data_IF_647976944500
#
_entry.id   IF_647976944500
#
_cell.length_a   1.000
_cell.length_b   1.000
_cell.length_c   1.000
_cell.angle_alpha   90.00
_cell.angle_beta   90.00
_cell.angle_gamma   90.00
#
_symmetry.space_group_name_H-M   'P 1'
#
loop_
_entity.id
_entity.type
_entity.pdbx_description
1 polymer ?
#
# COMPACT_ATOMS: atom_id res chain seq x y z
N UNK A 1 20.64 11.18 -22.03
CA UNK A 1 19.69 12.26 -20.74
C UNK A 1 18.27 10.88 -20.57
N UNK A 2 19.18 10.58 -19.67
CA UNK A 2 17.72 9.07 -19.25
C UNK A 2 16.59 10.05 -18.33
N UNK A 3 15.79 10.16 -19.35
CA UNK A 3 14.36 10.20 -18.72
C UNK A 3 13.73 9.29 -17.61
N UNK A 4 14.04 9.48 -16.50
CA UNK A 4 13.60 9.59 -15.29
C UNK A 4 12.11 9.36 -14.87
N UNK A 5 11.40 8.76 -16.04
CA UNK A 5 10.30 8.95 -15.79
C UNK A 5 9.74 8.16 -14.52
N UNK A 6 9.09 8.76 -13.30
CA UNK A 6 8.98 8.25 -12.09
C UNK A 6 7.80 7.91 -12.58
N UNK A 7 7.94 6.57 -12.38
CA UNK A 7 6.31 5.53 -12.56
C UNK A 7 5.56 5.69 -11.14
N UNK A 8 5.02 7.04 -11.20
CA UNK A 8 3.94 7.31 -10.70
C UNK A 8 3.55 6.04 -10.75
N UNK A 9 2.84 4.93 -10.13
CA UNK A 9 1.47 4.56 -10.25
C UNK A 9 0.38 5.29 -10.87
N UNK A 10 -0.03 4.20 -11.50
CA UNK A 10 -1.56 4.91 -12.35
C UNK A 10 -2.58 5.32 -11.32
N UNK A 11 -2.36 3.91 -10.00
CA UNK A 11 -3.42 4.13 -8.79
C UNK A 11 -3.42 5.29 -8.34
N UNK A 12 -1.67 5.63 -7.80
CA UNK A 12 -1.63 6.90 -7.15
C UNK A 12 -1.83 8.56 -7.76
N UNK A 13 -1.52 8.28 -8.94
CA UNK A 13 -2.27 9.41 -9.69
C UNK A 13 -3.86 9.57 -9.61
N UNK A 14 -4.38 8.37 -10.18
CA UNK A 14 -6.08 8.51 -9.57
C UNK A 14 -6.50 8.76 -7.89
N UNK A 15 -5.78 8.16 -6.84
CA UNK A 15 -6.05 8.67 -5.65
C UNK A 15 -5.79 10.14 -5.88
N UNK A 16 -4.53 10.81 -6.48
CA UNK A 16 -4.60 12.21 -6.00
C UNK A 16 -5.92 13.10 -6.15
N UNK A 17 -6.01 12.44 -8.09
CA UNK A 17 -7.28 13.37 -8.54
C UNK A 17 -8.48 12.89 -7.94
N UNK A 18 -8.78 11.97 -7.61
CA UNK A 18 -9.87 11.87 -6.21
C UNK A 18 -10.05 12.97 -5.57
N UNK A 19 -9.36 12.69 -4.45
CA UNK A 19 -8.57 13.99 -3.69
C UNK A 19 -8.81 15.49 -3.90
N UNK A 20 -8.64 15.77 -5.06
CA UNK A 20 -8.57 16.92 -6.04
C UNK A 20 -9.49 17.02 -6.11
N UNK A 21 -10.31 16.09 -6.61
CA UNK A 21 -12.21 16.41 -7.11
C UNK A 21 -12.99 16.56 -5.49
N UNK A 22 -12.36 16.15 -4.27
CA UNK A 22 -13.38 16.21 -2.90
C UNK A 22 -12.70 17.37 -2.70
N UNK A 23 -11.66 18.01 -2.45
CA UNK A 23 -11.23 19.21 -1.71
C UNK A 23 -12.15 19.95 -2.70
N UNK A 24 -11.88 19.68 -4.16
CA UNK A 24 -12.57 20.92 -4.90
C UNK A 24 -14.13 21.37 -4.31
N UNK A 25 -14.65 19.78 -4.13
CA UNK A 25 -16.13 19.98 -4.00
C UNK A 25 -16.34 20.59 -2.41
N UNK A 26 -15.39 20.70 -1.11
CA UNK A 26 -15.72 21.40 -0.10
C UNK A 26 -15.25 22.41 0.15
N UNK A 27 -14.66 22.90 -1.29
CA UNK A 27 -14.21 24.73 -1.49
C UNK A 27 -14.96 25.16 -2.36
N UNK A 28 -16.10 24.29 -2.45
CA UNK A 28 -17.62 25.03 -2.99
C UNK A 28 -17.40 25.49 -4.91
N UNK A 29 -16.27 24.75 -5.64
CA UNK A 29 -15.30 24.58 -6.95
C UNK A 29 -16.13 23.88 -7.32
N UNK A 30 -17.44 23.79 -7.37
CA UNK A 30 -17.61 22.38 -8.27
C UNK A 30 -17.70 22.16 -10.09
N UNK A 31 -17.70 23.34 -10.63
CA UNK A 31 -17.06 23.14 -11.72
C UNK A 31 -15.52 23.27 -12.16
N UNK A 32 -14.87 23.16 -11.24
CA UNK A 32 -13.76 22.08 -11.16
C UNK A 32 -13.75 20.96 -11.01
N UNK A 33 -14.68 20.40 -10.34
CA UNK A 33 -14.71 18.92 -9.95
C UNK A 33 -15.63 18.51 -10.83
N UNK A 34 -16.09 19.00 -11.64
CA UNK A 34 -16.95 18.39 -12.83
C UNK A 34 -16.02 18.03 -14.00
N UNK A 35 -14.96 19.15 -14.32
CA UNK A 35 -14.34 19.20 -15.35
C UNK A 35 -13.37 17.75 -15.06
N UNK A 36 -13.02 17.46 -14.00
CA UNK A 36 -12.20 16.41 -13.77
C UNK A 36 -12.95 14.95 -13.51
N UNK A 37 -14.26 15.19 -13.98
CA UNK A 37 -14.95 14.02 -13.98
C UNK A 37 -14.05 12.55 -14.96
N UNK A 38 -14.41 13.37 -16.03
CA UNK A 38 -13.74 12.25 -17.36
C UNK A 38 -12.57 12.01 -17.00
N UNK A 39 -11.71 12.52 -17.00
CA UNK A 39 -10.18 12.09 -16.61
C UNK A 39 -10.11 11.35 -15.64
N UNK A 40 -10.82 10.97 -14.58
CA UNK A 40 -10.98 9.92 -13.54
C UNK A 40 -11.36 8.87 -14.10
N UNK A 41 -12.61 8.67 -14.68
CA UNK A 41 -13.06 7.88 -15.57
C UNK A 41 -11.99 6.79 -16.47
N UNK A 42 -11.83 7.77 -17.28
CA UNK A 42 -10.49 7.48 -18.22
C UNK A 42 -9.30 6.48 -17.90
N UNK A 43 -8.95 6.88 -16.73
CA UNK A 43 -7.59 6.62 -16.27
C UNK A 43 -8.32 5.23 -15.05
N UNK A 44 -9.62 5.20 -15.27
CA UNK A 44 -9.91 4.16 -14.27
C UNK A 44 -9.77 2.79 -15.40
N UNK A 45 -10.52 3.25 -16.67
CA UNK A 45 -10.46 2.55 -17.97
C UNK A 45 -9.00 2.09 -18.30
N UNK A 46 -8.15 2.60 -17.90
CA UNK A 46 -6.58 2.65 -18.60
C UNK A 46 -5.94 1.07 -17.45
N UNK A 47 -6.40 1.72 -16.13
CA UNK A 47 -5.79 0.38 -15.13
C UNK A 47 -6.82 -0.68 -15.12
N UNK A 48 -7.76 -1.38 -15.45
CA UNK A 48 -8.98 -2.19 -15.53
C UNK A 48 -8.16 -3.00 -17.29
N UNK A 49 -8.04 -2.36 -18.20
CA UNK A 49 -7.29 -2.48 -19.14
C UNK A 49 -5.70 -3.04 -19.21
N UNK A 50 -4.94 -2.39 -18.03
CA UNK A 50 -3.91 -2.73 -17.80
C UNK A 50 -3.57 -4.23 -17.22
N UNK A 51 -4.94 -4.34 -15.78
CA UNK A 51 -5.02 -5.54 -15.35
C UNK A 51 -5.18 -6.86 -16.53
N UNK A 52 -6.18 -6.37 -17.31
CA UNK A 52 -6.88 -7.49 -18.44
C UNK A 52 -5.29 -7.94 -19.66
N UNK A 53 -4.96 -7.04 -19.62
CA UNK A 53 -3.25 -7.43 -20.57
C UNK A 53 -2.42 -8.51 -19.83
N UNK A 54 -2.64 -8.86 -18.36
CA UNK A 54 -1.97 -9.85 -17.64
C UNK A 54 -2.63 -11.00 -17.84
N UNK A 55 -3.69 -11.49 -18.81
CA UNK A 55 -4.03 -12.71 -18.34
C UNK A 55 -3.85 -13.42 -19.98
N UNK A 56 -3.20 -13.24 -20.73
CA UNK A 56 -3.29 -12.89 -22.14
C UNK A 56 -2.14 -13.83 -22.73
N UNK A 57 -1.02 -14.78 -22.48
CA UNK A 57 -0.90 -16.05 -23.73
C UNK A 57 -0.27 -17.24 -23.14
N UNK A 58 -0.68 -18.37 -22.83
CA UNK A 58 0.09 -19.17 -22.23
C UNK A 58 0.81 -19.85 -23.61
N UNK A 59 2.13 -20.30 -23.87
CA UNK A 59 2.70 -20.64 -25.06
C UNK A 59 1.98 -22.29 -24.95
N UNK A 60 2.04 -22.94 -26.11
CA UNK A 60 1.71 -24.08 -26.55
C UNK A 60 2.59 -25.33 -25.72
N UNK A 61 2.59 -26.00 -24.99
CA UNK A 61 3.31 -27.27 -24.13
C UNK A 61 2.74 -28.27 -23.46
N UNK A 62 1.78 -28.54 -23.83
CA UNK A 62 0.99 -29.75 -23.29
C UNK A 62 0.91 -30.36 -21.85
N UNK A 63 2.40 -30.40 -21.67
CA UNK A 63 3.19 -30.61 -20.46
C UNK A 63 3.45 -30.23 -19.04
N UNK A 64 3.60 -28.92 -19.23
CA UNK A 64 4.21 -28.05 -18.54
C UNK A 64 3.18 -27.01 -17.60
N UNK A 65 1.76 -27.16 -18.40
CA UNK A 65 0.51 -25.92 -17.61
C UNK A 65 0.27 -27.11 -16.19
N UNK A 66 0.01 -28.41 -16.16
CA UNK A 66 -0.22 -28.70 -14.66
C UNK A 66 0.45 -28.61 -13.77
N UNK A 67 1.73 -28.88 -13.69
CA UNK A 67 3.16 -28.62 -12.88
C UNK A 67 2.66 -27.19 -12.62
N UNK A 68 2.85 -26.28 -13.74
CA UNK A 68 2.53 -24.54 -13.21
C UNK A 68 1.95 -24.23 -12.48
N UNK A 69 0.61 -24.66 -13.11
CA UNK A 69 -0.89 -24.75 -12.09
C UNK A 69 -0.74 -25.25 -10.52
N UNK A 70 -0.03 -25.95 -10.35
CA UNK A 70 0.36 -27.22 -9.41
C UNK A 70 0.70 -26.02 -8.40
N UNK A 71 1.94 -25.68 -8.97
CA UNK A 71 3.22 -24.33 -8.24
C UNK A 71 2.67 -23.50 -8.19
N UNK A 72 1.62 -22.86 -9.01
CA UNK A 72 1.08 -21.87 -8.68
C UNK A 72 -0.26 -22.20 -7.25
N UNK A 73 -0.59 -23.06 -7.33
CA UNK A 73 -1.94 -23.60 -6.45
C UNK A 73 -1.34 -23.61 -5.05
N UNK A 74 0.34 -24.00 -5.14
CA UNK A 74 0.87 -24.36 -3.76
C UNK A 74 1.31 -23.08 -3.58
N UNK A 75 1.81 -22.13 -4.54
CA UNK A 75 2.28 -20.47 -4.20
C UNK A 75 1.29 -19.44 -3.59
N UNK A 76 -0.04 -19.78 -4.32
CA UNK A 76 -1.34 -19.49 -3.86
C UNK A 76 -2.06 -19.68 -2.08
N UNK A 77 -1.35 -21.09 -2.16
CA UNK A 77 -1.92 -21.08 -0.91
C UNK A 77 -1.14 -21.04 0.11
N UNK A 78 0.48 -20.88 -0.11
CA UNK A 78 1.53 -20.23 0.64
C UNK A 78 1.19 -18.78 0.55
N UNK A 79 0.50 -18.47 0.15
CA UNK A 79 0.40 -16.52 0.29
C UNK A 79 -1.26 -16.90 1.24
N UNK A 80 -1.78 -17.54 1.54
CA UNK A 80 -2.84 -17.48 2.75
C UNK A 80 -1.94 -17.83 3.72
N UNK A 81 -0.81 -18.21 3.62
CA UNK A 81 -0.20 -18.36 5.46
C UNK A 81 1.12 -17.09 5.55
N UNK A 82 0.57 -15.11 4.95
CA UNK A 82 0.79 -14.69 5.61
C UNK A 82 0.89 -14.56 6.74
N UNK A 83 2.08 -13.93 7.59
CA UNK A 83 2.11 -13.82 8.90
C UNK A 83 1.40 -12.65 9.23
N UNK A 84 -0.24 -13.34 9.60
CA UNK A 84 -1.26 -12.82 10.52
C UNK A 84 -1.24 -10.57 10.43
N UNK A 85 -1.69 -10.64 9.59
CA UNK A 85 -2.25 -9.32 9.25
C UNK A 85 -3.90 -9.38 9.69
N UNK A 86 -3.86 -9.03 11.22
CA UNK A 86 -4.73 -8.50 11.78
C UNK A 86 -4.94 -7.08 12.03
N UNK A 87 -4.85 -6.41 10.97
CA UNK A 87 -4.91 -5.26 10.39
C UNK A 87 -5.57 -4.35 11.32
N UNK A 88 -6.63 -4.24 12.24
CA UNK A 88 -6.75 -3.37 13.32
C UNK A 88 -6.67 -3.24 14.91
N UNK A 89 -6.37 -4.85 14.82
CA UNK A 89 -5.48 -5.13 16.44
C UNK A 89 -4.12 -4.89 15.82
N UNK A 90 -3.58 -4.71 15.10
CA UNK A 90 -2.19 -5.02 14.97
C UNK A 90 -0.92 -3.07 15.41
N UNK A 91 -2.07 -2.05 15.25
CA UNK A 91 -1.07 -1.05 15.25
C UNK A 91 -1.36 -0.61 16.71
N UNK A 92 -2.16 -0.60 17.45
CA UNK A 92 -2.12 -0.29 19.13
C UNK A 92 -1.36 -1.46 19.53
N UNK A 93 -1.22 -2.78 19.14
CA UNK A 93 -0.57 -3.58 19.96
C UNK A 93 0.94 -3.46 19.59
N UNK A 94 1.51 -2.96 18.60
CA UNK A 94 2.41 -2.62 17.87
C UNK A 94 3.26 -1.27 18.39
N UNK A 95 2.27 -0.37 18.81
CA UNK A 95 2.84 0.99 19.25
C UNK A 95 2.97 0.93 20.75
N UNK A 96 2.10 -0.34 21.50
CA UNK A 96 2.36 -0.96 23.21
C UNK A 96 4.06 -1.70 22.84
N UNK A 97 3.55 -2.71 21.71
CA UNK A 97 5.60 -3.31 21.89
C UNK A 97 6.17 -2.50 21.89
N UNK A 98 6.17 -1.24 20.55
CA UNK A 98 7.31 -0.03 20.33
C UNK A 98 7.50 0.47 21.83
N UNK A 99 6.96 0.89 22.57
CA UNK A 99 7.12 1.48 23.91
C UNK A 99 7.74 0.51 24.96
N UNK A 100 7.12 -0.91 25.11
CA UNK A 100 7.68 -1.91 25.87
C UNK A 100 9.68 -1.98 25.40
N UNK A 101 9.56 -2.36 23.56
CA UNK A 101 11.00 -2.46 23.65
C UNK A 101 11.74 -0.97 23.94
N UNK A 102 10.89 0.15 23.92
CA UNK A 102 11.79 1.24 24.23
C UNK A 102 12.60 1.49 26.03
N UNK A 103 11.59 0.87 26.88
CA UNK A 103 11.75 0.88 28.00
C UNK A 103 12.79 -0.40 28.03
N UNK A 104 12.47 -1.07 27.08
CA UNK A 104 13.91 -2.21 27.54
C UNK A 104 15.09 -1.98 27.01
N UNK A 105 15.67 -0.61 26.69
CA UNK A 105 16.86 0.45 26.50
C UNK A 105 17.16 -0.11 25.03
N UNK A 106 16.31 -0.70 24.09
CA UNK A 106 16.47 -0.72 22.70
C UNK A 106 16.29 0.63 21.99
N UNK A 107 17.34 0.50 21.22
CA UNK A 107 17.58 2.00 20.02
C UNK A 107 16.53 2.31 19.42
N UNK A 108 16.38 3.72 19.31
CA UNK A 108 14.96 3.95 18.25
C UNK A 108 15.15 3.25 16.25
N UNK A 109 16.92 2.85 16.35
CA UNK A 109 17.02 2.81 15.24
C UNK A 109 16.85 1.00 14.84
N UNK A 110 16.99 0.58 15.95
CA UNK A 110 17.04 -0.85 16.07
C UNK A 110 15.03 -1.15 15.72
N UNK A 111 14.42 -0.35 16.58
CA UNK A 111 12.66 -0.26 16.56
C UNK A 111 12.34 -0.48 14.95
N UNK A 112 12.91 0.88 14.72
CA UNK A 112 12.87 1.31 13.16
C UNK A 112 12.83 0.04 12.08
N UNK A 113 13.93 -0.28 12.46
CA UNK A 113 14.26 -1.66 11.19
C UNK A 113 13.48 -3.00 11.62
N UNK A 114 13.22 -3.38 13.10
CA UNK A 114 12.54 -4.66 13.74
C UNK A 114 10.61 -4.21 12.80
N UNK A 115 10.51 -3.21 12.52
CA UNK A 115 8.82 -2.72 12.21
C UNK A 115 8.52 -2.26 11.13
N UNK A 116 10.00 -1.88 9.53
CA UNK A 116 10.00 -1.71 9.10
C UNK A 116 9.57 -0.31 8.81
N UNK A 117 9.79 0.77 9.64
CA UNK A 117 9.31 2.36 9.92
C UNK A 117 10.82 2.85 10.18
N UNK A 118 10.34 4.19 10.07
CA UNK A 118 11.15 5.46 9.85
C UNK A 118 11.72 5.39 11.37
N UNK A 119 12.73 6.49 11.93
CA UNK A 119 13.13 7.15 13.01
C UNK A 119 12.29 7.50 13.88
N UNK A 120 11.56 8.94 12.99
CA UNK A 120 10.91 9.90 12.91
C UNK A 120 9.13 9.29 13.93
N UNK A 121 9.10 8.36 13.06
CA UNK A 121 7.53 7.57 13.43
C UNK A 121 7.55 6.54 14.76
N UNK A 122 8.96 5.98 14.72
CA UNK A 122 8.90 5.98 16.25
C UNK A 122 8.84 6.71 17.52
N UNK A 123 9.89 7.75 16.86
CA UNK A 123 9.54 9.03 17.95
C UNK A 123 8.71 9.46 18.11
N UNK A 124 7.53 9.44 17.10
CA UNK A 124 6.58 10.33 17.07
C UNK A 124 5.40 9.27 18.09
N UNK A 125 5.64 8.14 18.03
CA UNK A 125 4.90 7.06 18.60
C UNK A 125 5.14 7.14 20.24
N UNK A 126 6.19 7.48 20.70
CA UNK A 126 6.92 7.10 21.99
C UNK A 126 6.66 8.49 22.33
N UNK A 127 6.52 9.82 22.09
CA UNK A 127 6.06 10.51 22.06
C UNK A 127 4.35 10.88 22.49
N UNK A 128 3.38 9.96 21.61
CA UNK A 128 2.39 10.19 22.14
C UNK A 128 1.92 8.92 23.43
N UNK A 129 3.01 8.05 23.65
CA UNK A 129 2.10 7.18 24.48
C UNK A 129 2.71 7.39 25.94
N UNK A 130 4.22 8.48 25.73
CA UNK A 130 4.67 9.39 27.18
C UNK A 130 3.52 10.30 27.76
N UNK A 131 2.90 11.40 26.32
CA UNK A 131 2.13 11.75 27.23
C UNK A 131 0.63 11.39 27.32
N UNK A 132 0.12 10.10 26.92
CA UNK A 132 -0.82 9.41 27.44
C UNK A 132 -1.15 8.90 28.99
N UNK A 133 0.16 8.79 29.47
CA UNK A 133 0.82 8.30 30.79
C UNK A 133 0.99 9.17 31.55
N UNK A 134 0.81 10.50 31.24
CA UNK A 134 0.62 11.49 32.16
C UNK A 134 0.03 11.76 32.55
#
# INVERSE_FOLDING_TARGET
MSNNIPKVSLEDSLYVLQLARETALAKNRQAQAERMNPVVEQMRGLIANANQAQTGTPSTGVMGQSDFKALLNIAASRAGEAPSAGSVSSVAERNRLIGAMAQANMSEVDIARQFGMSREEVRLILGVQQKNRR
#
